data_IF_110228942144
#
_entry.id   IF_110228942144
#
_cell.length_a   1.000
_cell.length_b   1.000
_cell.length_c   1.000
_cell.angle_alpha   90.00
_cell.angle_beta   90.00
_cell.angle_gamma   90.00
#
_symmetry.space_group_name_H-M   'P 1'
#
loop_
_entity.id
_entity.type
_entity.pdbx_description
1 polymer ?
#
# COMPACT_ATOMS: atom_id res chain seq x y z
N UNK A 1 60.84 -87.27 -22.35
CA UNK A 1 60.94 -87.39 -20.47
C UNK A 1 60.69 -85.61 -20.14
N UNK A 2 59.83 -84.95 -19.86
CA UNK A 2 59.69 -84.33 -18.43
C UNK A 2 58.07 -84.51 -18.23
N UNK A 3 56.99 -84.91 -17.47
CA UNK A 3 56.12 -85.22 -16.69
C UNK A 3 55.62 -84.65 -15.93
N UNK A 4 54.66 -83.29 -15.91
CA UNK A 4 54.34 -82.71 -14.99
C UNK A 4 52.92 -83.63 -14.61
N UNK A 5 52.72 -84.33 -13.31
CA UNK A 5 51.39 -84.95 -13.02
C UNK A 5 50.99 -83.62 -11.53
N UNK A 6 50.10 -83.19 -12.13
CA UNK A 6 49.25 -82.10 -11.71
C UNK A 6 48.22 -82.98 -10.64
N UNK A 7 48.58 -82.60 -9.23
CA UNK A 7 47.21 -82.90 -8.27
C UNK A 7 45.86 -82.89 -8.91
N UNK A 8 44.86 -84.21 -9.38
CA UNK A 8 43.67 -83.94 -8.93
C UNK A 8 43.34 -83.74 -7.73
N UNK A 9 42.85 -82.23 -7.04
CA UNK A 9 41.57 -82.01 -6.42
C UNK A 9 41.92 -80.95 -6.11
N UNK A 10 41.69 -80.32 -6.81
CA UNK A 10 41.24 -78.46 -6.64
C UNK A 10 39.61 -78.36 -6.40
N UNK A 11 38.70 -78.57 -5.45
CA UNK A 11 37.40 -78.14 -5.68
C UNK A 11 37.86 -76.58 -5.44
N UNK A 12 37.49 -76.06 -6.61
CA UNK A 12 37.38 -75.06 -6.72
C UNK A 12 35.73 -74.24 -6.31
N UNK A 13 36.21 -73.70 -5.07
CA UNK A 13 35.24 -73.55 -4.09
C UNK A 13 34.67 -72.19 -5.03
N UNK A 14 33.93 -72.17 -5.29
CA UNK A 14 33.34 -71.54 -6.21
C UNK A 14 32.22 -70.37 -6.22
N UNK A 15 33.01 -69.16 -5.90
CA UNK A 15 33.49 -68.12 -5.44
C UNK A 15 32.24 -67.73 -5.36
N UNK A 16 31.58 -67.32 -4.10
CA UNK A 16 30.19 -66.82 -4.38
C UNK A 16 29.81 -65.53 -4.83
N UNK A 17 29.23 -65.34 -6.38
CA UNK A 17 29.22 -64.64 -6.81
C UNK A 17 28.60 -63.05 -5.93
N UNK A 18 29.73 -61.91 -5.87
CA UNK A 18 29.69 -60.92 -5.30
C UNK A 18 28.24 -60.04 -5.65
N UNK A 19 27.40 -59.90 -4.69
CA UNK A 19 26.24 -59.10 -5.36
C UNK A 19 26.47 -57.79 -5.69
N UNK A 20 26.07 -57.18 -6.69
CA UNK A 20 25.90 -56.19 -7.51
C UNK A 20 24.81 -54.92 -7.12
N UNK A 21 25.13 -53.92 -7.17
CA UNK A 21 24.02 -52.91 -7.11
C UNK A 21 24.40 -51.77 -8.52
N UNK A 22 23.20 -52.11 -8.96
CA UNK A 22 22.95 -51.30 -10.39
C UNK A 22 21.89 -50.15 -9.90
N UNK A 23 22.97 -48.89 -10.37
CA UNK A 23 22.11 -47.63 -10.08
C UNK A 23 22.04 -46.91 -11.47
N UNK A 24 20.72 -46.70 -12.16
CA UNK A 24 19.82 -46.09 -12.93
C UNK A 24 19.20 -44.68 -12.98
N UNK A 25 18.94 -43.92 -13.96
CA UNK A 25 17.98 -42.86 -14.15
C UNK A 25 16.69 -42.64 -15.10
N UNK A 26 15.84 -42.69 -14.89
CA UNK A 26 14.73 -42.26 -15.87
C UNK A 26 14.98 -41.57 -16.78
N UNK A 27 14.48 -41.79 -18.10
CA UNK A 27 14.73 -40.94 -19.45
C UNK A 27 16.50 -40.65 -19.25
N UNK A 28 17.03 -41.17 -19.26
CA UNK A 28 18.99 -40.90 -18.75
C UNK A 28 19.06 -39.35 -18.23
N UNK A 29 18.62 -39.35 -17.50
CA UNK A 29 19.08 -37.90 -16.05
C UNK A 29 20.30 -37.67 -16.28
N UNK A 30 20.90 -38.97 -15.76
CA UNK A 30 22.48 -39.01 -15.18
C UNK A 30 22.73 -40.70 -16.00
N UNK A 31 24.16 -40.81 -16.04
CA UNK A 31 25.05 -41.94 -16.51
C UNK A 31 24.10 -42.96 -15.38
N UNK A 32 24.60 -44.49 -15.73
CA UNK A 32 24.00 -45.41 -14.87
C UNK A 32 25.19 -46.06 -14.58
N UNK A 33 25.48 -46.63 -13.50
CA UNK A 33 26.64 -47.25 -12.98
C UNK A 33 26.31 -48.59 -12.14
N UNK A 34 27.43 -49.01 -11.98
CA UNK A 34 27.49 -50.37 -10.59
C UNK A 34 28.45 -50.29 -9.91
N UNK A 35 27.69 -51.07 -8.82
CA UNK A 35 29.09 -51.17 -7.98
C UNK A 35 28.85 -52.63 -6.82
N UNK A 36 29.80 -52.83 -6.40
CA UNK A 36 30.05 -54.21 -5.78
C UNK A 36 29.67 -54.52 -4.58
N UNK A 37 29.06 -54.86 -3.87
CA UNK A 37 28.19 -54.81 -2.84
C UNK A 37 29.45 -55.94 -1.45
N UNK A 38 30.14 -55.45 -0.60
CA UNK A 38 30.75 -56.19 0.45
C UNK A 38 29.47 -56.73 1.43
N UNK A 39 29.78 -58.43 1.45
CA UNK A 39 29.18 -59.13 1.93
C UNK A 39 28.90 -58.62 3.55
N UNK A 40 27.18 -58.80 4.20
CA UNK A 40 26.65 -58.44 5.58
C UNK A 40 26.69 -57.37 5.86
N UNK A 41 27.23 -56.10 5.04
CA UNK A 41 27.18 -54.72 5.76
C UNK A 41 25.95 -53.69 5.11
N UNK A 42 25.83 -52.73 5.17
CA UNK A 42 24.78 -52.20 4.93
C UNK A 42 25.84 -51.05 3.99
N UNK A 43 25.32 -50.59 2.90
CA UNK A 43 25.70 -49.98 1.38
C UNK A 43 25.05 -48.78 1.55
N UNK A 44 25.27 -47.60 1.92
CA UNK A 44 24.28 -46.19 1.94
C UNK A 44 25.08 -45.42 0.37
N UNK A 45 23.95 -45.37 -0.42
CA UNK A 45 23.64 -44.85 -1.43
C UNK A 45 23.38 -43.50 -1.44
N UNK A 46 24.46 -42.58 -2.08
CA UNK A 46 24.46 -41.64 -1.68
C UNK A 46 24.12 -40.69 -3.43
N UNK A 47 22.84 -39.87 -3.05
CA UNK A 47 22.86 -39.15 -5.01
C UNK A 47 22.32 -37.67 -4.36
N UNK A 48 22.78 -36.22 -5.23
CA UNK A 48 22.44 -35.19 -4.98
C UNK A 48 20.80 -35.28 -5.19
N UNK A 49 20.47 -34.23 -4.66
CA UNK A 49 18.92 -33.72 -4.82
C UNK A 49 18.57 -33.09 -5.89
N UNK A 50 19.31 -32.33 -6.53
CA UNK A 50 19.52 -31.05 -8.09
C UNK A 50 20.99 -31.80 -8.53
N UNK A 51 20.67 -31.39 -9.70
CA UNK A 51 21.86 -31.62 -10.14
C UNK A 51 21.27 -30.44 -12.00
N UNK A 52 22.84 -29.84 -12.55
CA UNK A 52 22.54 -29.17 -13.69
C UNK A 52 22.31 -29.98 -14.76
N UNK A 53 21.45 -29.37 -15.73
CA UNK A 53 20.96 -29.95 -16.84
C UNK A 53 21.77 -29.39 -18.09
N UNK A 54 21.90 -28.13 -17.85
CA UNK A 54 22.43 -27.23 -19.14
C UNK A 54 22.38 -25.94 -18.28
N UNK A 55 23.12 -24.43 -18.89
CA UNK A 55 22.57 -23.15 -18.71
C UNK A 55 21.53 -22.86 -17.79
N UNK A 56 20.35 -23.71 -18.64
CA UNK A 56 18.86 -22.59 -18.12
C UNK A 56 17.70 -23.91 -17.18
N UNK A 57 18.52 -24.67 -17.37
CA UNK A 57 17.83 -26.40 -16.92
C UNK A 57 18.69 -27.15 -16.03
N UNK A 58 17.27 -27.52 -14.73
CA UNK A 58 17.82 -28.71 -13.77
C UNK A 58 17.50 -29.68 -13.93
N UNK A 59 17.68 -31.37 -13.50
CA UNK A 59 16.88 -32.10 -12.57
C UNK A 59 17.01 -31.89 -11.20
N UNK A 60 15.69 -32.88 -10.37
CA UNK A 60 15.80 -32.34 -9.41
C UNK A 60 15.08 -34.02 -8.67
N UNK A 61 15.17 -34.22 -8.11
CA UNK A 61 15.03 -35.98 -7.68
C UNK A 61 13.42 -35.99 -7.31
N UNK A 62 12.53 -36.90 -7.69
CA UNK A 62 11.37 -36.88 -7.38
C UNK A 62 11.10 -38.56 -6.66
N UNK A 63 11.42 -39.35 -6.88
CA UNK A 63 11.40 -40.59 -5.91
C UNK A 63 12.43 -41.80 -6.40
N UNK A 64 12.23 -42.59 -6.25
CA UNK A 64 13.14 -44.25 -6.37
C UNK A 64 12.09 -45.00 -6.82
N UNK A 65 12.53 -46.10 -7.04
CA UNK A 65 12.36 -47.78 -7.11
C UNK A 65 13.57 -48.58 -6.76
N UNK A 66 13.45 -49.63 -5.99
CA UNK A 66 14.04 -50.52 -5.98
C UNK A 66 13.28 -52.09 -6.26
N UNK A 67 14.33 -52.97 -7.57
CA UNK A 67 14.09 -53.89 -7.70
C UNK A 67 12.75 -54.04 -9.25
N UNK A 68 12.65 -53.03 -9.38
CA UNK A 68 11.38 -52.84 -10.05
C UNK A 68 9.96 -52.84 -9.14
N UNK A 69 9.97 -52.37 -7.84
CA UNK A 69 8.89 -51.92 -7.20
C UNK A 69 8.36 -50.59 -7.40
N UNK A 70 7.03 -50.53 -7.17
CA UNK A 70 6.75 -49.32 -6.76
C UNK A 70 7.58 -47.98 -6.33
N UNK A 71 7.15 -46.59 -7.06
CA UNK A 71 8.31 -45.71 -7.04
C UNK A 71 7.95 -45.01 -5.94
N UNK A 72 8.78 -44.69 -4.54
CA UNK A 72 8.76 -44.61 -3.64
C UNK A 72 8.97 -42.91 -3.57
N UNK A 73 7.96 -41.71 -3.54
CA UNK A 73 8.47 -40.60 -3.30
C UNK A 73 9.44 -40.01 -2.22
N UNK A 74 10.19 -39.04 -2.79
CA UNK A 74 11.07 -38.35 -1.92
C UNK A 74 10.99 -36.63 -1.85
N UNK A 75 11.22 -36.34 -0.44
CA UNK A 75 10.67 -34.96 0.13
C UNK A 75 12.11 -34.08 -0.85
N UNK A 76 11.52 -33.12 -1.56
CA UNK A 76 12.42 -32.43 -2.63
C UNK A 76 12.89 -31.10 -1.90
N UNK A 77 14.19 -31.01 -2.61
CA UNK A 77 15.18 -29.70 -2.02
C UNK A 77 15.87 -29.31 -3.22
N UNK A 78 16.03 -27.79 -3.11
CA UNK A 78 16.74 -27.19 -4.03
C UNK A 78 18.34 -28.14 -4.22
N UNK A 79 19.28 -28.56 -2.59
CA UNK A 79 20.38 -28.51 -2.72
C UNK A 79 20.38 -29.77 -1.54
N UNK A 80 21.76 -30.36 -1.26
CA UNK A 80 21.81 -31.30 -0.09
C UNK A 80 22.01 -32.86 -0.95
N UNK A 81 22.01 -34.02 -0.33
CA UNK A 81 22.23 -34.88 -0.96
C UNK A 81 21.16 -36.17 -0.11
N UNK A 82 20.96 -36.80 -0.50
CA UNK A 82 19.79 -37.92 -0.35
C UNK A 82 20.45 -39.24 -0.34
N UNK A 83 20.19 -40.12 0.93
CA UNK A 83 20.66 -41.25 1.07
C UNK A 83 19.94 -42.47 1.54
N UNK A 84 20.06 -43.64 0.77
CA UNK A 84 19.42 -44.83 0.94
C UNK A 84 20.35 -45.83 1.33
N UNK A 85 19.86 -46.45 2.19
CA UNK A 85 20.14 -47.84 2.91
C UNK A 85 19.80 -48.67 2.24
N UNK A 86 20.49 -49.43 1.66
CA UNK A 86 20.83 -50.74 0.70
C UNK A 86 21.20 -52.02 1.76
N UNK A 87 20.45 -52.98 1.67
CA UNK A 87 20.43 -54.60 1.55
C UNK A 87 21.78 -55.06 0.84
N UNK A 88 23.10 -55.92 1.40
CA UNK A 88 23.76 -56.18 0.74
C UNK A 88 23.42 -57.81 0.70
N UNK A 89 22.34 -58.03 0.74
CA UNK A 89 21.82 -59.85 0.94
C UNK A 89 22.11 -60.28 -0.59
N UNK A 90 21.79 -59.19 -1.40
CA UNK A 90 21.44 -59.94 -2.83
C UNK A 90 22.02 -58.72 -3.79
N UNK A 91 21.54 -58.94 -5.01
CA UNK A 91 21.70 -58.02 -5.84
C UNK A 91 20.47 -56.95 -6.13
N UNK A 92 20.66 -55.77 -6.23
CA UNK A 92 19.54 -54.20 -6.57
C UNK A 92 20.04 -53.48 -7.70
N UNK A 93 18.44 -53.55 -7.87
CA UNK A 93 18.49 -52.56 -9.32
C UNK A 93 17.71 -50.75 -8.69
N UNK A 94 18.73 -49.55 -8.40
CA UNK A 94 17.44 -48.73 -7.97
C UNK A 94 17.31 -47.55 -9.37
N UNK A 95 16.41 -47.87 -9.50
CA UNK A 95 16.22 -46.46 -10.28
C UNK A 95 15.60 -45.27 -9.84
N UNK A 96 16.06 -43.92 -9.73
CA UNK A 96 15.72 -42.43 -9.96
C UNK A 96 14.93 -42.25 -11.21
N UNK A 97 13.63 -41.49 -10.11
CA UNK A 97 13.00 -40.82 -11.37
C UNK A 97 13.35 -39.13 -10.79
N UNK A 98 12.74 -38.50 -12.22
CA UNK A 98 13.45 -37.07 -11.93
C UNK A 98 12.45 -35.93 -12.76
N UNK A 99 12.06 -35.02 -12.60
CA UNK A 99 11.99 -33.75 -13.10
C UNK A 99 12.71 -32.88 -13.80
N UNK A 100 12.52 -32.32 -14.61
CA UNK A 100 12.98 -31.35 -14.96
C UNK A 100 12.78 -30.17 -14.55
N UNK A 101 13.42 -28.93 -14.34
CA UNK A 101 12.78 -27.89 -13.57
C UNK A 101 13.83 -26.43 -14.38
N UNK A 102 12.63 -25.47 -14.55
CA UNK A 102 13.19 -24.58 -15.03
C UNK A 102 13.25 -23.05 -14.06
N UNK A 103 14.37 -22.04 -13.91
CA UNK A 103 13.65 -20.76 -13.30
C UNK A 103 13.07 -20.17 -13.86
N UNK A 104 12.37 -19.56 -12.64
CA UNK A 104 11.50 -18.30 -13.23
C UNK A 104 11.95 -16.73 -12.54
N UNK A 105 12.15 -16.70 -12.77
CA UNK A 105 13.07 -14.98 -11.94
C UNK A 105 12.27 -13.99 -12.13
N UNK A 106 12.01 -13.19 -11.19
CA UNK A 106 11.62 -11.46 -11.40
C UNK A 106 12.21 -10.73 -10.49
N UNK A 107 11.55 -9.70 -11.68
CA UNK A 107 12.17 -8.62 -11.56
C UNK A 107 11.30 -7.06 -11.55
N UNK A 108 11.88 -5.76 -11.31
CA UNK A 108 10.80 -4.76 -11.06
C UNK A 108 10.28 -4.95 -9.15
N UNK A 109 9.96 -5.91 -8.66
CA UNK A 109 9.78 -5.35 -7.68
C UNK A 109 10.30 -6.77 -6.42
N UNK A 110 10.70 -6.39 -5.32
CA UNK A 110 11.34 -7.30 -4.27
C UNK A 110 9.89 -7.77 -3.51
N UNK A 111 8.56 -7.71 -2.94
CA UNK A 111 7.62 -8.35 -2.94
C UNK A 111 6.91 -9.04 -4.07
N UNK A 112 7.10 -10.40 -4.02
CA UNK A 112 6.23 -11.72 -4.87
C UNK A 112 5.54 -12.85 -4.45
N UNK A 113 5.19 -13.29 -4.99
CA UNK A 113 5.22 -14.39 -4.49
C UNK A 113 4.19 -15.43 -5.68
N UNK A 114 4.50 -16.97 -5.54
CA UNK A 114 4.02 -17.59 -6.64
C UNK A 114 2.78 -18.47 -6.44
N UNK A 115 2.13 -18.57 -7.37
CA UNK A 115 0.93 -19.64 -7.39
C UNK A 115 1.07 -20.70 -8.59
N UNK A 116 1.61 -22.48 -8.13
CA UNK A 116 1.79 -22.49 -7.21
C UNK A 116 3.43 -22.28 -5.83
N UNK A 117 3.69 -22.45 -5.13
CA UNK A 117 4.86 -21.97 -4.71
C UNK A 117 6.15 -23.15 -5.28
N UNK A 118 7.33 -22.88 -5.53
CA UNK A 118 8.09 -23.85 -6.16
C UNK A 118 8.80 -24.84 -5.16
N UNK A 119 8.18 -25.95 -5.97
CA UNK A 119 8.46 -27.47 -4.62
C UNK A 119 9.86 -27.11 -4.55
N UNK A 120 10.77 -26.96 -4.87
CA UNK A 120 12.24 -26.56 -4.21
C UNK A 120 12.68 -25.43 -2.80
N UNK A 121 11.47 -24.68 -2.96
CA UNK A 121 11.65 -23.36 -2.33
C UNK A 121 12.76 -22.42 -3.22
N UNK A 122 12.95 -22.36 -4.46
CA UNK A 122 14.41 -21.87 -4.62
C UNK A 122 13.59 -21.18 -6.13
N UNK A 123 12.56 -20.82 -6.38
CA UNK A 123 12.04 -20.44 -7.47
C UNK A 123 12.47 -21.07 -9.15
N UNK A 124 12.65 -22.81 -8.52
CA UNK A 124 12.30 -23.18 -9.77
C UNK A 124 11.30 -24.32 -9.67
N UNK A 125 10.55 -24.60 -11.52
CA UNK A 125 9.33 -25.26 -11.08
C UNK A 125 9.85 -26.05 -12.38
N UNK A 126 8.91 -26.88 -12.48
CA UNK A 126 9.04 -28.39 -12.83
C UNK A 126 8.10 -28.01 -14.46
N UNK A 127 9.04 -28.78 -15.21
CA UNK A 127 8.53 -28.61 -16.60
C UNK A 127 7.47 -29.17 -16.99
N UNK A 128 6.67 -27.96 -17.99
CA UNK A 128 4.98 -28.02 -18.54
C UNK A 128 4.12 -27.79 -16.90
N UNK A 129 4.77 -27.12 -15.57
CA UNK A 129 3.97 -26.67 -15.02
C UNK A 129 3.33 -25.15 -15.33
N UNK A 130 2.19 -24.68 -14.56
CA UNK A 130 1.71 -23.72 -15.22
C UNK A 130 1.56 -22.69 -13.53
N UNK A 131 2.44 -21.90 -13.52
CA UNK A 131 2.79 -20.80 -12.67
C UNK A 131 2.26 -19.26 -12.80
N UNK A 132 1.93 -18.69 -11.71
CA UNK A 132 1.27 -17.21 -11.54
C UNK A 132 2.32 -16.83 -10.90
N UNK A 133 2.66 -15.67 -11.14
CA UNK A 133 3.54 -14.47 -10.37
C UNK A 133 2.31 -13.86 -9.07
N UNK A 134 2.39 -13.76 -8.04
CA UNK A 134 1.30 -12.68 -7.40
C UNK A 134 2.42 -11.48 -6.85
N UNK A 135 1.95 -10.30 -6.96
CA UNK A 135 2.40 -8.88 -6.75
C UNK A 135 1.74 -7.89 -5.53
N UNK A 136 1.80 -6.77 -4.60
CA UNK A 136 0.96 -5.84 -4.27
C UNK A 136 1.21 -5.17 -5.56
N UNK A 137 0.20 -4.46 -5.91
CA UNK A 137 -0.04 -3.12 -6.79
C UNK A 137 0.38 -2.12 -6.27
N UNK A 138 0.51 -1.50 -5.10
CA UNK A 138 1.59 -0.90 -4.33
C UNK A 138 2.14 -1.27 -3.24
N UNK A 139 3.01 -0.51 -3.06
CA UNK A 139 4.27 -0.25 -1.92
C UNK A 139 4.22 0.92 -1.22
N UNK A 140 4.27 0.65 -0.21
CA UNK A 140 4.96 2.57 0.43
C UNK A 140 6.19 2.15 0.77
N UNK A 141 6.71 3.51 0.78
CA UNK A 141 8.12 3.91 0.28
C UNK A 141 8.04 4.70 1.85
N UNK A 142 6.91 5.98 1.86
CA UNK A 142 7.39 6.68 2.70
C UNK A 142 5.29 6.92 3.48
N UNK A 143 5.57 6.43 4.65
CA UNK A 143 4.16 6.58 5.14
C UNK A 143 3.38 7.87 4.78
N UNK A 144 2.20 7.68 4.14
CA UNK A 144 2.01 8.82 4.04
C UNK A 144 2.62 10.24 2.60
N UNK A 145 3.28 9.49 1.93
CA UNK A 145 3.59 10.91 1.50
C UNK A 145 4.25 10.18 -0.12
N UNK A 146 4.69 8.93 0.16
CA UNK A 146 5.58 8.29 -1.72
C UNK A 146 4.76 6.60 -1.12
N UNK A 147 4.16 6.39 -2.68
CA UNK A 147 4.35 5.03 -2.86
C UNK A 147 4.75 4.76 -4.00
N UNK A 148 5.22 3.61 -4.34
CA UNK A 148 5.62 2.97 -5.72
C UNK A 148 4.00 2.44 -5.95
N UNK A 149 3.46 2.96 -7.52
CA UNK A 149 2.56 1.72 -8.28
C UNK A 149 2.89 0.63 -9.17
N UNK A 150 2.92 -0.29 -9.20
CA UNK A 150 3.15 -1.42 -10.20
C UNK A 150 2.09 -0.98 -11.42
N UNK A 151 2.33 -0.70 -12.21
CA UNK A 151 1.41 0.14 -13.58
C UNK A 151 1.74 -0.60 -14.45
N UNK A 152 2.92 -1.92 -14.67
CA UNK A 152 2.63 -3.12 -15.94
C UNK A 152 3.95 -4.43 -15.63
N UNK A 153 4.14 -4.83 -16.52
CA UNK A 153 4.97 -6.17 -16.68
C UNK A 153 4.85 -6.72 -17.86
N UNK A 154 6.02 -7.25 -18.12
CA UNK A 154 6.55 -8.22 -19.28
C UNK A 154 6.84 -9.64 -19.26
N UNK A 155 6.34 -10.80 -19.85
CA UNK A 155 7.19 -11.77 -19.67
C UNK A 155 8.48 -12.03 -20.89
N UNK A 156 9.85 -12.41 -20.69
CA UNK A 156 10.43 -12.62 -20.82
C UNK A 156 11.10 -11.48 -22.12
N UNK A 157 10.66 -10.23 -21.57
CA UNK A 157 10.89 -8.85 -22.34
C UNK A 157 10.25 -8.86 -23.38
N UNK A 158 9.51 -9.37 -23.77
CA UNK A 158 9.26 -9.46 -25.18
C UNK A 158 8.04 -8.25 -25.45
N UNK A 159 6.92 -8.10 -24.63
CA UNK A 159 5.83 -7.74 -24.77
C UNK A 159 5.42 -7.21 -23.63
N UNK A 160 5.08 -5.18 -23.48
CA UNK A 160 4.04 -4.94 -22.05
C UNK A 160 2.81 -4.72 -21.68
N UNK A 161 2.51 -5.21 -20.89
CA UNK A 161 1.14 -5.10 -20.53
C UNK A 161 1.07 -4.23 -19.55
N UNK A 162 -0.16 -3.61 -19.58
CA UNK A 162 -0.60 -2.62 -18.47
C UNK A 162 -1.30 -3.43 -17.25
N UNK A 163 -1.00 -3.19 -16.28
CA UNK A 163 -1.98 -3.57 -15.11
C UNK A 163 -3.19 -2.98 -14.68
N UNK A 164 -4.59 -3.83 -15.02
CA UNK A 164 -5.36 -3.04 -14.41
C UNK A 164 -5.94 -2.19 -13.16
N UNK A 165 -6.45 -0.76 -13.62
CA UNK A 165 -6.44 -0.15 -12.18
C UNK A 165 -8.19 -0.45 -11.63
N UNK A 166 -8.30 -1.95 -11.00
CA UNK A 166 -9.12 -1.80 -10.08
C UNK A 166 -9.09 -2.16 -8.62
N UNK A 167 -9.93 -2.18 -8.24
CA UNK A 167 -10.18 -2.55 -6.52
C UNK A 167 -9.31 -3.13 -5.72
N UNK A 168 -8.62 -4.22 -6.11
CA UNK A 168 -7.62 -5.19 -5.63
C UNK A 168 -6.64 -4.60 -4.97
N UNK A 169 -6.18 -5.51 -4.13
CA UNK A 169 -4.54 -4.55 -3.74
C UNK A 169 -3.12 -5.72 -4.42
N UNK A 170 -3.91 -6.49 -4.90
CA UNK A 170 -2.51 -7.06 -6.12
C UNK A 170 -3.13 -8.13 -7.41
N UNK A 171 -1.79 -8.11 -7.96
CA UNK A 171 -2.50 -8.64 -9.43
C UNK A 171 -1.62 -9.86 -9.33
N UNK A 172 -2.35 -10.80 -10.07
CA UNK A 172 -1.92 -11.85 -10.28
C UNK A 172 -1.80 -12.00 -11.96
N UNK A 173 -0.54 -12.73 -11.92
CA UNK A 173 -0.17 -12.66 -14.08
C UNK A 173 -1.01 -13.98 -14.20
N UNK A 174 -1.74 -14.07 -15.71
CA UNK A 174 -1.73 -15.07 -16.52
C UNK A 174 -0.73 -16.07 -16.16
N UNK A 175 -1.47 -17.05 -16.03
CA UNK A 175 -0.08 -18.74 -15.77
C UNK A 175 0.86 -18.89 -16.89
N UNK A 176 1.83 -18.95 -16.19
CA UNK A 176 3.12 -19.12 -17.14
C UNK A 176 3.59 -20.20 -17.19
N UNK A 177 3.58 -20.67 -18.80
CA UNK A 177 3.93 -22.00 -18.52
C UNK A 177 5.49 -22.68 -18.92
N UNK A 178 6.43 -23.40 -17.92
CA UNK A 178 7.29 -23.47 -17.36
C UNK A 178 8.62 -24.36 -18.49
N UNK A 179 8.34 -24.09 -19.61
CA UNK A 179 9.04 -24.84 -20.80
C UNK A 179 10.82 -24.52 -21.07
N UNK A 180 10.90 -23.21 -20.75
CA UNK A 180 12.07 -22.80 -20.57
C UNK A 180 12.82 -21.97 -19.28
N UNK A 181 13.68 -21.34 -18.96
CA UNK A 181 13.82 -19.89 -18.11
C UNK A 181 13.23 -19.21 -18.86
N UNK A 182 12.16 -18.37 -17.42
CA UNK A 182 11.30 -16.91 -17.68
C UNK A 182 12.23 -16.38 -17.36
N UNK A 183 11.56 -15.07 -17.21
CA UNK A 183 12.22 -13.28 -16.50
C UNK A 183 10.68 -12.69 -17.27
N UNK A 184 9.79 -12.40 -15.38
CA UNK A 184 8.85 -11.49 -15.39
C UNK A 184 9.36 -10.13 -14.62
N UNK A 185 9.41 -8.98 -15.54
CA UNK A 185 9.90 -7.81 -15.64
C UNK A 185 8.62 -6.78 -15.18
N UNK A 186 8.61 -6.40 -14.10
CA UNK A 186 7.61 -5.40 -13.85
C UNK A 186 7.62 -4.11 -13.60
N UNK A 187 6.77 -2.97 -14.32
CA UNK A 187 7.07 -1.97 -14.50
C UNK A 187 6.29 -0.93 -13.26
N UNK A 188 7.08 -0.31 -12.43
CA UNK A 188 6.20 1.09 -11.64
C UNK A 188 6.68 2.35 -11.73
N UNK A 189 5.88 3.41 -11.49
CA UNK A 189 5.94 4.11 -11.15
C UNK A 189 5.80 4.86 -9.31
N UNK A 190 6.42 5.94 -9.33
CA UNK A 190 6.59 6.37 -7.93
C UNK A 190 4.93 7.52 -8.14
N UNK A 191 4.56 7.36 -6.94
CA UNK A 191 3.70 8.26 -6.71
C UNK A 191 3.59 9.38 -5.46
N UNK A 192 2.83 10.40 -5.41
CA UNK A 192 3.39 11.37 -4.47
C UNK A 192 1.79 11.21 -3.74
N UNK A 193 2.01 11.20 -2.58
CA UNK A 193 0.51 12.16 -1.74
C UNK A 193 0.24 13.47 -1.53
N UNK A 194 -0.98 14.15 -2.71
CA UNK A 194 -1.26 15.22 -2.62
C UNK A 194 -2.29 15.24 -1.13
N UNK A 195 -2.27 16.08 -0.10
CA UNK A 195 -3.10 16.43 0.52
C UNK A 195 -3.54 18.04 0.39
N UNK A 196 -4.78 17.93 0.65
CA UNK A 196 -5.47 19.03 0.43
C UNK A 196 -6.01 19.36 2.06
N UNK A 197 -6.03 20.29 2.48
CA UNK A 197 -6.87 20.95 3.62
C UNK A 197 -7.15 22.16 3.45
N UNK A 198 -8.49 22.28 3.84
CA UNK A 198 -9.24 23.42 4.41
C UNK A 198 -10.00 24.21 5.47
N UNK A 199 -10.15 24.79 6.20
CA UNK A 199 -10.58 25.00 7.39
C UNK A 199 -12.24 25.48 7.26
N UNK A 200 -13.09 26.01 6.67
CA UNK A 200 -13.98 26.64 6.19
C UNK A 200 -14.38 26.54 4.83
N UNK A 201 -13.85 25.18 4.13
CA UNK A 201 -14.77 24.70 2.79
C UNK A 201 -14.52 23.29 2.39
N UNK A 202 -15.46 23.00 1.76
CA UNK A 202 -15.43 21.78 0.76
C UNK A 202 -14.17 21.44 -0.10
N UNK A 203 -13.18 20.25 0.44
CA UNK A 203 -12.14 19.89 -0.80
C UNK A 203 -12.07 18.54 -1.27
N UNK A 204 -11.41 18.36 -2.42
CA UNK A 204 -11.19 17.00 -2.71
C UNK A 204 -10.49 16.65 -2.00
N UNK A 205 -10.73 15.31 -1.59
CA UNK A 205 -10.25 14.08 -1.01
C UNK A 205 -8.63 14.00 -1.08
N UNK A 206 -7.92 13.47 -0.37
CA UNK A 206 -6.11 13.69 -0.64
C UNK A 206 -6.24 12.09 -1.27
N UNK A 207 -5.84 12.44 -2.53
CA UNK A 207 -5.23 11.20 -2.94
C UNK A 207 -4.00 10.87 -3.44
N UNK A 208 -3.32 9.84 -4.08
CA UNK A 208 -2.08 9.32 -4.98
C UNK A 208 -2.26 9.81 -6.10
N UNK A 209 -1.07 10.06 -7.06
CA UNK A 209 -0.60 10.51 -8.34
C UNK A 209 0.78 10.51 -8.50
N UNK A 210 0.90 10.06 -9.97
CA UNK A 210 2.10 10.18 -10.03
C UNK A 210 2.54 11.36 -10.62
N UNK A 211 4.37 10.70 -10.21
CA UNK A 211 5.12 11.94 -10.37
C UNK A 211 5.14 12.36 -11.56
N UNK A 212 5.39 13.85 -11.88
CA UNK A 212 4.48 15.09 -12.76
C UNK A 212 3.35 14.97 -13.30
N UNK A 213 2.36 13.98 -12.91
CA UNK A 213 1.01 14.13 -12.98
C UNK A 213 0.65 16.11 -12.66
N UNK A 214 -0.34 16.59 -13.56
CA UNK A 214 -1.07 17.66 -13.61
C UNK A 214 -2.34 17.27 -13.20
N UNK A 215 -2.56 17.72 -11.47
CA UNK A 215 -3.59 17.36 -11.52
C UNK A 215 -4.63 18.87 -10.85
N UNK A 216 -6.24 18.77 -11.38
CA UNK A 216 -6.99 20.20 -11.26
C UNK A 216 -7.30 20.05 -9.50
N UNK A 217 -7.09 20.88 -8.83
CA UNK A 217 -7.88 20.92 -7.29
C UNK A 217 -8.48 22.13 -7.58
N UNK A 218 -9.94 21.65 -7.35
CA UNK A 218 -11.43 22.36 -7.18
C UNK A 218 -11.20 22.77 -5.31
N UNK A 219 -11.81 24.00 -5.31
CA UNK A 219 -11.81 24.46 -3.84
C UNK A 219 -12.64 25.35 -3.64
N UNK A 220 -14.00 24.91 -2.84
CA UNK A 220 -14.99 25.28 -2.96
C UNK A 220 -15.15 25.87 -1.71
N UNK A 221 -15.85 27.17 -1.22
CA UNK A 221 -16.14 28.12 0.08
C UNK A 221 -17.46 27.92 0.05
N UNK A 222 -17.14 27.40 1.65
CA UNK A 222 -18.61 27.18 2.00
C UNK A 222 -19.25 28.47 2.63
N UNK A 223 -20.51 28.68 2.71
CA UNK A 223 -21.07 30.10 3.34
C UNK A 223 -21.45 29.67 4.69
N UNK A 224 -21.47 30.30 6.01
CA UNK A 224 -21.83 30.16 7.28
C UNK A 224 -23.25 31.01 7.38
N UNK A 225 -24.20 31.01 6.60
CA UNK A 225 -25.66 32.23 7.04
C UNK A 225 -24.89 33.67 5.36
N UNK A 226 -24.88 34.88 6.40
CA UNK A 226 -24.54 35.82 5.68
C UNK A 226 -23.32 35.98 6.02
N UNK A 227 -22.25 35.15 6.11
CA UNK A 227 -20.84 35.66 6.12
C UNK A 227 -20.43 34.65 4.82
N UNK A 228 -19.60 34.95 3.68
CA UNK A 228 -19.34 35.10 2.43
C UNK A 228 -17.76 34.80 2.71
N UNK A 229 -16.97 33.14 3.16
CA UNK A 229 -15.75 32.68 2.97
C UNK A 229 -15.19 33.17 1.21
N UNK A 230 -14.40 33.82 1.19
CA UNK A 230 -13.33 33.61 0.03
C UNK A 230 -11.98 33.52 0.27
N UNK A 231 -11.92 32.65 -0.58
CA UNK A 231 -10.04 31.84 -0.66
C UNK A 231 -9.17 33.24 -0.57
N UNK A 232 -8.57 33.43 0.52
CA UNK A 232 -7.89 34.59 0.39
C UNK A 232 -6.07 33.99 0.13
N UNK A 233 -5.70 32.92 0.67
CA UNK A 233 -4.32 32.44 0.28
C UNK A 233 -4.49 30.90 0.31
N UNK A 234 -3.83 30.56 -0.90
CA UNK A 234 -3.15 28.89 -0.49
C UNK A 234 -1.70 28.64 0.07
N UNK A 235 -1.49 28.42 0.99
CA UNK A 235 0.01 27.16 1.73
C UNK A 235 -0.01 26.66 1.07
N UNK A 236 1.57 26.40 0.56
CA UNK A 236 2.47 24.98 -0.14
C UNK A 236 2.15 25.54 -1.86
N UNK A 237 1.37 26.59 -2.34
CA UNK A 237 1.41 26.25 -3.92
C UNK A 237 1.54 28.10 -4.58
N UNK A 238 2.43 28.08 -5.63
CA UNK A 238 3.02 29.11 -5.54
C UNK A 238 2.63 30.05 -7.19
N UNK A 239 1.99 29.00 -7.85
CA UNK A 239 0.76 29.19 -9.12
C UNK A 239 -0.07 30.28 -8.41
N UNK A 240 -0.41 30.48 -10.29
CA UNK A 240 -2.02 31.61 -10.49
C UNK A 240 -2.83 30.59 -9.88
N UNK A 241 -4.15 31.61 -9.49
CA UNK A 241 -5.51 30.76 -9.13
C UNK A 241 -6.24 31.16 -10.21
N UNK A 242 -6.50 30.57 -11.13
CA UNK A 242 -7.72 30.94 -12.26
C UNK A 242 -9.24 30.62 -11.32
N UNK A 243 -9.92 31.18 -11.00
CA UNK A 243 -10.81 30.95 -10.40
C UNK A 243 -10.92 30.09 -9.00
N UNK A 244 -11.86 29.09 -9.42
CA UNK A 244 -11.77 28.28 -7.72
C UNK A 244 -11.14 27.10 -8.42
N UNK A 245 -10.21 26.76 -8.99
CA UNK A 245 -9.78 25.59 -9.71
C UNK A 245 -7.96 26.27 -9.66
N UNK A 246 -7.30 25.26 -9.33
CA UNK A 246 -5.60 25.33 -9.37
C UNK A 246 -5.02 23.71 -10.02
N UNK A 247 -4.02 24.17 -11.08
CA UNK A 247 -3.39 22.73 -11.45
C UNK A 247 -1.94 23.05 -10.92
N UNK A 248 -1.92 21.84 -10.49
CA UNK A 248 -0.80 21.30 -9.51
C UNK A 248 0.27 20.35 -10.12
N UNK A 249 1.12 20.58 -10.51
CA UNK A 249 2.20 19.33 -10.79
C UNK A 249 2.83 18.62 -9.91
N UNK A 250 2.49 17.37 -9.66
CA UNK A 250 3.05 16.65 -8.47
C UNK A 250 4.36 15.97 -8.74
N UNK A 251 5.44 16.65 -8.20
CA UNK A 251 6.56 16.36 -8.13
C UNK A 251 6.96 15.71 -6.80
N UNK A 252 6.55 15.39 -5.96
CA UNK A 252 7.07 15.27 -4.45
C UNK A 252 5.88 15.15 -3.59
N UNK A 253 5.89 14.54 -2.19
CA UNK A 253 4.44 14.90 -1.04
C UNK A 253 4.37 16.14 -1.30
N UNK A 254 3.06 16.71 -1.21
CA UNK A 254 2.96 18.17 -1.11
C UNK A 254 1.61 17.97 0.00
N UNK A 255 1.40 19.25 0.62
CA UNK A 255 0.47 19.24 1.26
C UNK A 255 -0.54 20.91 0.84
N UNK A 256 -1.52 21.23 0.42
CA UNK A 256 -2.00 22.25 -0.04
C UNK A 256 -3.03 22.81 0.95
N UNK A 257 -2.87 24.20 2.00
CA UNK A 257 -3.59 24.69 2.75
C UNK A 257 -4.81 26.08 2.34
N UNK A 258 -5.58 25.56 2.29
CA UNK A 258 -6.83 26.55 1.55
C UNK A 258 -7.44 27.44 2.84
N UNK A 259 -6.57 28.85 2.98
CA UNK A 259 -7.01 29.69 3.85
C UNK A 259 -8.21 30.19 3.18
N UNK A 260 -9.22 31.36 4.09
CA UNK A 260 -10.44 31.58 3.39
C UNK A 260 -10.46 33.20 4.58
N UNK A 261 -10.74 34.12 4.00
CA UNK A 261 -11.44 35.28 4.63
C UNK A 261 -12.75 35.69 4.51
N UNK A 262 -13.02 36.20 5.76
CA UNK A 262 -14.41 36.57 6.10
C UNK A 262 -14.41 37.99 5.35
N UNK A 263 -15.86 37.25 4.58
CA UNK A 263 -16.38 38.66 3.79
C UNK A 263 -17.66 38.91 4.46
N UNK A 264 -17.95 40.29 5.64
CA UNK A 264 -19.25 40.65 5.87
C UNK A 264 -19.67 41.45 4.79
N UNK A 265 -19.65 41.67 3.72
CA UNK A 265 -20.43 42.59 3.01
C UNK A 265 -21.91 42.65 2.56
N UNK A 266 -22.06 40.94 2.79
CA UNK A 266 -23.38 40.94 2.77
C UNK A 266 -24.41 41.35 4.00
N UNK A 267 -23.50 41.18 4.92
CA UNK A 267 -24.00 41.04 6.44
C UNK A 267 -24.27 42.36 7.15
N UNK A 268 -23.37 43.35 6.47
CA UNK A 268 -23.20 44.71 6.54
C UNK A 268 -24.65 45.45 5.51
N UNK A 269 -24.97 44.82 4.76
CA UNK A 269 -25.62 45.62 3.88
C UNK A 269 -27.03 45.16 4.43
N UNK A 270 -27.41 43.74 4.79
CA UNK A 270 -28.69 43.59 5.67
C UNK A 270 -29.24 44.23 6.92
N UNK A 271 -27.46 44.58 7.30
CA UNK A 271 -27.61 45.08 8.98
C UNK A 271 -27.63 46.76 8.54
N UNK A 272 -27.33 47.39 7.21
CA UNK A 272 -27.15 49.24 7.43
C UNK A 272 -28.13 49.55 6.57
N UNK A 273 -28.85 48.75 5.58
CA UNK A 273 -29.64 49.30 4.84
C UNK A 273 -31.11 49.69 5.45
N UNK A 274 -31.97 48.73 6.40
CA UNK A 274 -32.76 49.16 7.23
C UNK A 274 -33.07 49.99 8.29
N UNK A 275 -31.40 49.96 9.17
CA UNK A 275 -30.99 50.91 10.19
C UNK A 275 -30.85 52.68 9.03
N UNK A 276 -30.80 52.65 7.89
CA UNK A 276 -30.72 53.66 7.03
C UNK A 276 -31.98 54.26 6.76
N UNK A 277 -32.56 52.65 6.02
CA UNK A 277 -34.65 53.46 5.91
C UNK A 277 -35.17 53.95 7.02
N UNK A 278 -34.89 53.09 8.42
CA UNK A 278 -35.99 53.54 9.79
C UNK A 278 -35.37 55.10 9.89
N UNK A 279 -34.33 55.45 9.80
CA UNK A 279 -33.43 56.64 10.32
C UNK A 279 -34.10 57.47 8.67
N UNK A 280 -33.81 57.98 7.72
CA UNK A 280 -35.08 58.66 6.91
C UNK A 280 -36.31 58.63 7.26
N UNK A 281 -37.10 57.59 7.16
CA UNK A 281 -38.58 57.98 7.64
C UNK A 281 -38.94 58.44 8.91
N UNK A 282 -38.16 58.04 10.19
CA UNK A 282 -37.90 59.13 11.17
C UNK A 282 -37.94 60.38 10.94
N UNK A 283 -36.81 60.69 10.71
CA UNK A 283 -36.40 62.38 9.73
C UNK A 283 -37.15 63.12 9.60
N UNK A 284 -37.85 61.91 8.35
CA UNK A 284 -39.03 62.81 7.17
C UNK A 284 -40.33 63.08 8.25
N UNK A 285 -40.42 61.79 9.42
CA UNK A 285 -41.40 62.05 10.20
C UNK A 285 -41.96 63.12 11.09
N UNK A 286 -40.28 63.84 11.61
CA UNK A 286 -40.39 64.53 12.85
C UNK A 286 -40.04 65.79 12.15
N UNK A 287 -39.14 65.93 10.78
CA UNK A 287 -39.46 67.09 10.20
C UNK A 287 -40.96 67.62 9.66
N UNK A 288 -41.88 67.07 9.69
CA UNK A 288 -43.30 67.10 9.54
C UNK A 288 -44.14 67.68 11.22
N UNK A 289 -43.07 66.84 12.32
CA UNK A 289 -44.23 67.72 13.24
C UNK A 289 -43.32 68.22 14.11
N UNK A 290 -44.41 69.55 14.69
CA UNK A 290 -43.72 71.02 15.30
C UNK A 290 -43.33 70.10 16.65
N UNK A 291 -42.20 68.93 16.59
CA UNK A 291 -42.07 68.71 18.31
C UNK A 291 -40.51 69.35 18.00
N UNK A 292 -40.94 70.64 18.95
CA UNK A 292 -39.51 71.10 19.90
C UNK A 292 -38.98 70.13 20.83
N UNK A 293 -37.49 69.61 20.51
CA UNK A 293 -36.60 68.97 21.66
C UNK A 293 -35.75 70.37 21.85
N UNK A 294 -36.01 70.73 23.20
CA UNK A 294 -34.80 71.33 23.73
C UNK A 294 -33.65 70.66 23.59
N UNK A 295 -32.42 71.41 23.26
CA UNK A 295 -31.24 71.16 22.94
C UNK A 295 -30.37 71.01 22.51
N UNK A 296 -29.86 72.02 21.28
CA UNK A 296 -29.55 72.13 20.18
C UNK A 296 -28.21 71.25 19.44
N UNK A 297 -28.13 70.10 19.14
CA UNK A 297 -27.10 69.70 18.06
C UNK A 297 -28.11 69.57 16.84
N UNK A 298 -26.99 70.58 15.71
CA UNK A 298 -27.41 70.33 14.69
C UNK A 298 -27.58 68.86 13.79
N UNK A 299 -28.22 68.68 13.02
CA UNK A 299 -28.25 67.43 12.14
C UNK A 299 -26.79 67.02 11.67
N UNK A 300 -26.23 68.47 11.12
CA UNK A 300 -25.15 68.43 10.53
C UNK A 300 -23.87 68.12 11.70
N UNK A 301 -24.16 68.37 13.19
CA UNK A 301 -23.10 67.58 14.30
C UNK A 301 -23.14 66.20 14.46
N UNK A 302 -24.25 65.63 14.29
CA UNK A 302 -24.14 64.11 14.00
C UNK A 302 -23.77 63.74 13.18
N UNK A 303 -23.89 64.01 11.49
CA UNK A 303 -23.30 64.01 10.75
C UNK A 303 -21.53 63.97 10.62
N UNK A 304 -21.38 64.77 11.32
CA UNK A 304 -19.73 65.05 11.06
C UNK A 304 -19.41 64.08 12.54
N UNK A 305 -20.25 63.77 13.28
CA UNK A 305 -19.65 62.68 14.39
C UNK A 305 -19.75 61.76 13.90
N UNK A 306 -20.41 60.85 12.72
CA UNK A 306 -20.64 59.80 12.67
C UNK A 306 -19.77 59.38 11.27
N UNK A 307 -19.38 60.52 11.16
CA UNK A 307 -17.98 60.45 9.42
C UNK A 307 -16.60 60.58 10.17
N UNK A 308 -16.80 60.86 11.34
CA UNK A 308 -15.41 61.30 12.14
C UNK A 308 -15.35 60.09 12.99
N UNK A 309 -16.37 59.22 13.42
CA UNK A 309 -16.23 57.89 14.35
C UNK A 309 -16.15 56.49 13.22
N UNK A 310 -16.07 57.13 12.01
CA UNK A 310 -16.07 56.09 10.94
C UNK A 310 -14.66 55.76 10.67
N UNK A 311 -14.36 57.56 10.32
CA UNK A 311 -13.12 57.62 10.36
C UNK A 311 -12.09 57.55 11.35
N UNK A 312 -12.29 57.85 12.49
CA UNK A 312 -11.24 56.98 13.39
C UNK A 312 -11.08 55.86 13.81
N UNK A 313 -12.42 55.11 13.65
CA UNK A 313 -12.30 53.70 13.42
C UNK A 313 -11.83 53.07 12.14
N UNK A 314 -11.60 53.20 11.36
CA UNK A 314 -11.02 53.01 9.88
C UNK A 314 -9.38 52.76 10.29
N UNK A 315 -9.03 54.30 10.90
CA UNK A 315 -7.57 54.65 11.21
C UNK A 315 -6.70 53.52 11.84
N UNK A 316 -7.24 53.18 13.21
CA UNK A 316 -7.19 52.77 14.37
C UNK A 316 -7.11 50.86 14.44
N UNK A 317 -7.32 50.23 13.29
CA UNK A 317 -6.92 48.98 13.24
C UNK A 317 -5.54 48.78 12.55
N UNK A 318 -4.48 49.18 13.66
CA UNK A 318 -3.78 48.60 13.83
C UNK A 318 -2.81 48.45 15.45
N UNK A 319 -4.09 48.06 16.45
CA UNK A 319 -3.67 47.67 17.61
C UNK A 319 -4.40 46.92 18.33
N UNK A 320 -4.28 45.90 18.17
CA UNK A 320 -4.32 44.24 18.84
C UNK A 320 -5.48 44.15 19.60
N UNK A 321 -7.05 44.21 19.06
CA UNK A 321 -8.24 44.24 20.25
C UNK A 321 -8.53 43.05 21.44
N UNK A 322 -8.15 44.71 22.24
CA UNK A 322 -8.77 43.70 23.42
C UNK A 322 -10.27 43.59 23.90
N UNK A 323 -10.94 43.45 22.56
CA UNK A 323 -12.36 43.13 22.66
C UNK A 323 -12.48 41.73 21.77
N UNK A 324 -11.63 40.95 21.90
CA UNK A 324 -11.57 39.27 21.29
C UNK A 324 -11.66 38.40 22.46
N UNK A 325 -10.52 38.51 23.29
CA UNK A 325 -10.65 38.09 24.39
C UNK A 325 -11.64 37.37 25.38
N UNK A 326 -12.87 37.83 25.34
CA UNK A 326 -13.75 37.91 26.01
C UNK A 326 -14.88 36.96 25.31
N UNK A 327 -15.08 37.23 23.91
CA UNK A 327 -15.46 36.43 22.91
C UNK A 327 -15.29 34.82 22.83
N UNK A 328 -14.36 34.56 23.06
CA UNK A 328 -13.76 32.99 22.76
C UNK A 328 -13.94 32.57 24.63
N UNK A 329 -13.69 33.47 25.15
CA UNK A 329 -14.37 32.40 26.66
C UNK A 329 -15.92 32.24 26.50
N UNK A 330 -16.71 33.47 26.26
CA UNK A 330 -18.28 33.07 26.74
C UNK A 330 -18.49 32.23 25.40
N UNK A 331 -18.30 31.85 23.84
CA UNK A 331 -18.42 30.53 23.22
C UNK A 331 -17.65 29.49 23.98
N UNK A 332 -16.65 29.52 24.66
CA UNK A 332 -16.30 28.22 24.95
C UNK A 332 -17.20 27.64 26.17
N UNK A 333 -17.30 28.75 27.03
CA UNK A 333 -18.33 28.47 28.13
C UNK A 333 -19.72 27.76 27.75
N UNK A 334 -20.40 28.24 26.71
CA UNK A 334 -21.56 27.87 25.96
C UNK A 334 -21.46 26.56 25.64
N UNK A 335 -20.24 25.86 24.78
CA UNK A 335 -20.19 24.98 24.12
C UNK A 335 -19.59 23.93 25.51
N UNK A 336 -19.17 24.16 26.55
CA UNK A 336 -18.83 23.34 27.41
C UNK A 336 -20.04 23.71 28.32
N UNK A 337 -20.81 23.98 28.32
CA UNK A 337 -22.29 23.86 28.90
C UNK A 337 -23.39 22.71 28.15
N UNK A 338 -22.76 23.25 26.94
CA UNK A 338 -24.02 22.48 26.01
C UNK A 338 -23.34 20.82 25.82
N UNK A 339 -22.03 20.59 26.27
CA UNK A 339 -21.32 19.33 26.26
C UNK A 339 -22.11 18.66 27.26
N UNK A 340 -22.08 19.50 28.41
CA UNK A 340 -22.25 18.73 30.25
C UNK A 340 -23.65 18.26 29.53
N UNK A 341 -24.76 19.35 29.10
CA UNK A 341 -26.13 19.01 29.41
C UNK A 341 -26.33 17.23 28.53
N UNK A 342 -25.42 17.30 27.43
CA UNK A 342 -26.03 16.33 26.44
C UNK A 342 -25.36 14.78 26.99
N UNK A 343 -24.29 15.03 27.80
CA UNK A 343 -23.26 14.16 28.34
C UNK A 343 -24.48 13.84 29.58
N UNK A 344 -25.25 14.53 30.30
CA UNK A 344 -26.07 14.14 31.29
C UNK A 344 -27.11 13.87 30.98
N UNK A 345 -27.57 13.76 29.83
CA UNK A 345 -29.08 13.69 29.12
C UNK A 345 -28.38 11.40 28.59
N UNK A 346 -27.21 11.79 28.16
CA UNK A 346 -26.67 10.45 27.59
C UNK A 346 -26.75 9.28 28.73
N UNK A 347 -25.82 10.14 30.28
CA UNK A 347 -25.78 9.32 31.76
C UNK A 347 -27.67 8.87 32.38
N UNK A 348 -28.76 9.84 32.28
CA UNK A 348 -29.94 9.64 32.60
C UNK A 348 -30.53 8.84 31.87
N UNK A 349 -30.35 8.74 30.94
CA UNK A 349 -31.09 7.34 30.14
C UNK A 349 -30.17 5.88 29.42
N UNK A 350 -29.10 5.92 30.55
CA UNK A 350 -28.22 4.53 30.43
C UNK A 350 -27.66 4.05 29.43
N UNK A 351 -27.47 5.54 28.49
CA UNK A 351 -26.65 5.01 27.36
C UNK A 351 -25.30 5.05 27.45
N UNK A 352 -24.94 5.27 28.47
CA UNK A 352 -23.33 5.24 29.23
C UNK A 352 -23.38 5.04 30.01
N UNK A 353 -22.08 4.20 30.67
CA UNK A 353 -22.03 3.70 32.20
C UNK A 353 -21.67 5.41 33.47
N UNK A 354 -22.02 4.55 34.54
CA UNK A 354 -21.33 6.07 35.34
C UNK A 354 -20.15 6.17 35.21
N UNK A 355 -19.24 5.08 35.50
CA UNK A 355 -17.56 5.29 35.07
C UNK A 355 -17.46 5.89 34.26
N UNK A 356 -17.88 5.55 32.98
CA UNK A 356 -17.63 6.48 31.75
C UNK A 356 -17.81 8.26 31.65
N UNK A 357 -19.15 8.00 32.22
CA UNK A 357 -19.95 9.75 32.56
C UNK A 357 -18.89 10.58 33.22
N UNK A 358 -18.30 9.58 34.45
CA UNK A 358 -17.23 10.34 35.24
C UNK A 358 -15.84 11.28 34.84
N UNK A 359 -15.74 9.79 34.03
CA UNK A 359 -13.96 10.12 33.05
C UNK A 359 -14.47 10.66 32.14
N UNK A 360 -15.32 11.26 31.35
CA UNK A 360 -15.80 12.03 30.07
C UNK A 360 -15.93 13.67 31.03
N UNK A 361 -16.58 13.45 32.34
CA UNK A 361 -17.02 14.96 32.97
C UNK A 361 -15.40 15.49 33.82
N UNK A 362 -14.88 14.83 33.91
CA UNK A 362 -13.08 15.32 34.41
C UNK A 362 -12.24 15.66 33.46
N UNK A 363 -12.69 15.37 31.59
CA UNK A 363 -12.21 16.00 30.88
C UNK A 363 -12.84 16.94 30.15
N UNK A 364 -13.64 18.01 30.65
CA UNK A 364 -14.50 18.69 30.16
C UNK A 364 -13.63 19.39 31.36
#
# INVERSE_FOLDING_TARGET
MIFFTLPDNLVVAQMSGSSKLSVSFENNAAPSYTVSLPTNEKHVLSQDYSWVRDDTSRYNLISFSIDGGDPIPISRTARGTFTLDISTDSSHNVIFSTATQFPLTVIGTDDYSFMPSSPTSDNWFDANSEVSVTVPKSRTIEKNKVRQEITGWSLDRNESWNIPKDNTNFFISPPITMNDFHLVDFSSTTQFKLTVLSENGEIQESSWYADGEVVPITISSSNDGLILYTLSELDGYDGEISGNTIEVTVNGPLTITAKFEKNYGLLASVIIIPIVIVGVFVGKKVKNSKFRFGGGASVEDIAQTVEKVMETKLVETSTVSKYVENYDEQISEYYSTQVLEKLESLHNSKIISDSKYEKLKENQ
#
